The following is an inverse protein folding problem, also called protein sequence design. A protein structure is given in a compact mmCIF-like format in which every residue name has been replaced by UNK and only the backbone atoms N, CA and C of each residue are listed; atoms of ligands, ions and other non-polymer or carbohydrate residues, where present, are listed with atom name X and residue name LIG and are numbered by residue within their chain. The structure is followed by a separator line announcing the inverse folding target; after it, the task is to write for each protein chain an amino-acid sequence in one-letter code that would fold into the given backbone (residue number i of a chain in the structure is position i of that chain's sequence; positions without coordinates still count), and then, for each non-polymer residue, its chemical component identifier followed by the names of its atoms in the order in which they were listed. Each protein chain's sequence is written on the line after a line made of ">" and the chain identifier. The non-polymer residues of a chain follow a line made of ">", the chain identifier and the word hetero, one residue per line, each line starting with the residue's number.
data_IF_056059558698
#
_entry.id   IF_056059558698
#
_cell.length_a   1.000
_cell.length_b   1.000
_cell.length_c   1.000
_cell.angle_alpha   90.00
_cell.angle_beta   90.00
_cell.angle_gamma   90.00
#
_symmetry.space_group_name_H-M   'P 1'
#
loop_
_entity.id
_entity.type
_entity.pdbx_description
1 polymer ?
#
# COMPACT_ATOMS: atom_id res chain seq x y z
N UNK A 1 -43.62 -17.33 51.16
CA UNK A 1 -42.87 -18.05 51.15
C UNK A 1 -43.37 -18.42 50.22
N UNK A 2 -44.65 -18.53 49.18
CA UNK A 2 -44.71 -18.29 47.84
C UNK A 2 -44.05 -17.59 46.94
N UNK A 3 -44.12 -16.15 47.13
CA UNK A 3 -42.83 -14.80 46.62
C UNK A 3 -41.82 -15.46 46.59
N UNK A 4 -41.17 -16.01 47.51
CA UNK A 4 -39.83 -16.66 47.51
C UNK A 4 -39.21 -17.70 46.70
N UNK A 5 -40.13 -18.23 46.36
CA UNK A 5 -40.01 -19.92 45.37
C UNK A 5 -40.47 -19.42 44.31
N UNK A 6 -41.23 -18.14 43.90
CA UNK A 6 -41.33 -17.57 42.62
C UNK A 6 -40.24 -16.77 41.97
N UNK A 7 -39.47 -16.23 43.12
CA UNK A 7 -38.36 -15.44 42.89
C UNK A 7 -37.07 -16.62 42.55
N UNK A 8 -36.70 -17.49 42.84
CA UNK A 8 -35.96 -18.56 43.30
C UNK A 8 -36.41 -19.34 41.86
N UNK A 9 -37.59 -19.73 41.32
CA UNK A 9 -37.65 -20.62 40.62
C UNK A 9 -36.90 -19.41 39.12
N UNK A 10 -37.92 -18.12 39.12
CA UNK A 10 -37.60 -17.26 37.81
C UNK A 10 -36.03 -16.67 37.51
N UNK A 11 -35.56 -17.10 38.69
CA UNK A 11 -33.60 -17.00 38.60
C UNK A 11 -32.99 -18.13 38.01
N UNK A 12 -33.66 -19.74 38.40
CA UNK A 12 -32.86 -20.52 38.13
C UNK A 12 -33.58 -20.32 36.42
N UNK A 13 -34.44 -20.11 35.98
CA UNK A 13 -35.01 -20.36 34.65
C UNK A 13 -34.24 -19.12 33.47
N UNK A 14 -33.89 -18.09 34.16
CA UNK A 14 -33.16 -17.24 33.21
C UNK A 14 -31.01 -17.69 33.34
N UNK A 15 -31.24 -18.20 34.29
CA UNK A 15 -29.87 -18.86 34.47
C UNK A 15 -29.73 -19.91 33.28
N UNK A 16 -30.52 -21.09 33.25
CA UNK A 16 -30.70 -21.83 32.24
C UNK A 16 -30.96 -21.47 30.98
N UNK A 17 -31.28 -20.31 30.86
CA UNK A 17 -31.59 -19.69 29.28
C UNK A 17 -30.15 -18.96 29.12
N UNK A 18 -29.69 -18.31 29.49
CA UNK A 18 -28.30 -17.48 29.74
C UNK A 18 -27.29 -18.93 29.12
N UNK A 19 -27.24 -20.04 29.94
CA UNK A 19 -26.65 -20.92 29.85
C UNK A 19 -26.74 -21.68 28.58
N UNK A 20 -28.13 -21.87 27.86
CA UNK A 20 -28.23 -22.40 26.89
C UNK A 20 -27.81 -21.09 25.65
N UNK A 21 -28.03 -20.08 26.12
CA UNK A 21 -27.70 -19.33 25.46
C UNK A 21 -25.87 -19.24 24.72
N UNK A 22 -25.47 -19.61 25.87
CA UNK A 22 -23.84 -19.36 25.88
C UNK A 22 -23.61 -20.64 25.28
N UNK A 23 -24.02 -22.05 25.53
CA UNK A 23 -23.69 -23.41 24.90
C UNK A 23 -24.11 -23.22 23.47
N UNK A 24 -25.18 -22.82 22.68
CA UNK A 24 -24.97 -22.13 21.45
C UNK A 24 -24.31 -21.60 20.70
N UNK A 25 -24.03 -20.21 21.33
CA UNK A 25 -22.75 -19.50 20.76
C UNK A 25 -21.58 -20.23 20.54
N UNK A 26 -20.88 -21.21 21.60
CA UNK A 26 -19.85 -21.54 21.82
C UNK A 26 -19.90 -22.74 21.05
N UNK A 27 -21.07 -23.82 20.76
CA UNK A 27 -21.34 -24.62 19.90
C UNK A 27 -21.31 -24.41 18.41
N UNK A 28 -21.93 -23.22 17.95
CA UNK A 28 -21.71 -22.53 16.62
C UNK A 28 -20.77 -22.02 16.51
N UNK A 29 -19.63 -21.61 17.23
CA UNK A 29 -18.07 -21.46 17.05
C UNK A 29 -17.37 -22.48 17.13
N UNK A 30 -17.65 -23.69 17.31
CA UNK A 30 -17.14 -25.00 17.47
C UNK A 30 -17.21 -25.62 15.83
N UNK A 31 -17.92 -24.75 15.47
CA UNK A 31 -18.78 -25.47 14.12
C UNK A 31 -18.53 -24.27 12.77
N UNK A 32 -17.37 -23.76 13.12
CA UNK A 32 -16.61 -23.11 12.30
C UNK A 32 -16.19 -23.20 11.12
N UNK A 33 -16.27 -24.22 10.37
CA UNK A 33 -16.11 -24.76 8.88
C UNK A 33 -17.47 -24.27 8.00
N UNK A 34 -17.20 -22.34 8.12
CA UNK A 34 -17.65 -21.77 7.04
C UNK A 34 -16.61 -22.52 5.72
N UNK A 35 -17.43 -22.57 4.85
CA UNK A 35 -16.14 -22.81 3.71
C UNK A 35 -15.26 -22.30 3.36
N UNK A 36 -13.88 -22.61 3.28
CA UNK A 36 -12.90 -22.04 2.99
C UNK A 36 -12.39 -21.31 1.37
N UNK A 37 -12.49 -20.05 1.59
CA UNK A 37 -12.75 -19.55 0.28
C UNK A 37 -11.40 -20.85 -0.21
N UNK A 38 -11.40 -21.07 -1.25
CA UNK A 38 -10.85 -21.86 -2.63
C UNK A 38 -8.88 -20.76 -2.63
N UNK A 39 -8.36 -21.91 -2.36
CA UNK A 39 -7.13 -20.75 -2.46
C UNK A 39 -7.16 -20.26 -3.87
N UNK A 40 -6.63 -19.00 -3.84
CA UNK A 40 -6.17 -18.14 -5.02
C UNK A 40 -5.50 -18.76 -5.73
N UNK A 41 -5.77 -18.93 -7.02
CA UNK A 41 -4.78 -19.55 -8.15
C UNK A 41 -3.51 -19.28 -8.12
N UNK A 42 -2.26 -19.47 -7.85
CA UNK A 42 -1.16 -19.51 -8.31
C UNK A 42 -0.87 -18.99 -9.52
N UNK A 43 -0.02 -17.74 -9.65
CA UNK A 43 0.71 -16.80 -10.56
C UNK A 43 1.25 -18.31 -11.14
N UNK A 44 1.03 -17.89 -12.55
CA UNK A 44 2.56 -18.27 -13.08
C UNK A 44 3.91 -17.34 -12.86
N UNK A 45 4.87 -17.43 -12.01
CA UNK A 45 5.79 -16.91 -11.77
C UNK A 45 7.33 -17.00 -12.53
N UNK A 46 7.28 -18.02 -13.20
CA UNK A 46 8.13 -18.23 -14.54
C UNK A 46 8.07 -17.30 -15.24
N UNK A 47 7.05 -17.11 -15.55
CA UNK A 47 7.08 -15.74 -16.89
C UNK A 47 7.01 -13.92 -16.36
N UNK A 48 6.80 -13.72 -14.53
CA UNK A 48 6.78 -12.57 -14.06
C UNK A 48 8.18 -12.26 -14.55
N UNK A 49 8.38 -11.08 -14.85
CA UNK A 49 9.59 -9.78 -14.39
C UNK A 49 9.47 -9.16 -13.76
N UNK A 50 9.57 -9.22 -12.48
CA UNK A 50 10.28 -8.10 -11.29
C UNK A 50 10.72 -6.65 -11.94
N UNK A 51 9.78 -5.90 -11.40
CA UNK A 51 10.46 -4.40 -11.60
C UNK A 51 12.20 -4.11 -11.04
N UNK A 52 12.80 -3.57 -11.83
CA UNK A 52 13.89 -2.92 -11.27
C UNK A 52 14.39 -2.13 -10.72
N UNK A 53 14.50 -1.61 -9.73
CA UNK A 53 14.37 -0.24 -8.69
C UNK A 53 16.11 -0.19 -8.62
N UNK A 54 16.79 0.87 -9.23
CA UNK A 54 17.97 1.67 -8.53
C UNK A 54 17.61 3.30 -8.58
N UNK A 55 17.89 3.04 -7.21
CA UNK A 55 17.82 4.31 -6.30
C UNK A 55 19.10 5.07 -5.76
N UNK A 56 18.89 6.49 -6.28
CA UNK A 56 20.64 7.12 -5.78
C UNK A 56 20.05 8.56 -4.56
N UNK A 57 20.13 8.25 -3.30
CA UNK A 57 19.56 8.98 -2.43
C UNK A 57 20.42 9.78 -1.38
N UNK A 58 20.38 10.90 -0.77
CA UNK A 58 20.78 11.88 -0.48
C UNK A 58 19.76 12.32 0.62
N UNK A 59 20.14 11.80 2.22
CA UNK A 59 19.80 12.36 3.45
C UNK A 59 19.87 13.06 4.18
N UNK A 60 19.38 14.53 4.10
CA UNK A 60 19.49 15.55 4.77
C UNK A 60 18.67 15.20 6.35
N UNK A 61 18.84 14.96 7.41
CA UNK A 61 18.37 14.61 8.91
C UNK A 61 18.29 16.38 9.37
N UNK A 62 18.80 17.10 9.11
CA UNK A 62 18.44 18.54 9.67
C UNK A 62 17.23 19.34 8.96
N UNK A 63 17.24 18.82 7.95
CA UNK A 63 15.75 19.33 7.20
C UNK A 63 14.82 18.66 7.32
N UNK A 64 15.09 17.14 7.40
CA UNK A 64 14.07 15.92 7.27
C UNK A 64 13.72 15.46 6.01
N UNK A 65 14.79 15.91 5.27
CA UNK A 65 14.68 15.70 3.73
C UNK A 65 15.15 14.47 2.70
N UNK A 66 14.47 13.85 1.62
CA UNK A 66 15.31 13.28 1.11
C UNK A 66 15.25 13.28 0.05
N UNK A 67 16.21 13.90 -0.84
CA UNK A 67 16.85 14.08 -2.23
C UNK A 67 16.73 12.52 -3.19
N UNK A 68 15.88 12.41 -3.96
CA UNK A 68 16.06 10.81 -4.73
C UNK A 68 15.92 11.15 -6.52
N UNK A 69 16.52 10.27 -6.48
CA UNK A 69 16.43 10.18 -8.33
C UNK A 69 16.28 8.06 -7.99
N UNK A 70 14.85 7.68 -9.45
CA UNK A 70 14.55 6.64 -9.09
C UNK A 70 14.88 5.99 -10.61
N UNK A 71 15.62 4.95 -11.18
CA UNK A 71 15.70 4.29 -11.96
C UNK A 71 14.51 3.26 -12.38
N UNK A 72 13.67 3.00 -12.49
CA UNK A 72 12.50 1.91 -12.89
C UNK A 72 12.41 1.26 -14.06
N UNK A 73 12.87 0.24 -14.11
CA UNK A 73 13.02 -0.85 -15.49
C UNK A 73 11.93 -1.63 -15.58
N UNK A 74 11.14 -1.18 -16.18
CA UNK A 74 9.74 -2.13 -15.95
C UNK A 74 9.52 -3.26 -17.28
N UNK A 75 8.86 -4.32 -17.01
CA UNK A 75 8.43 -5.39 -18.27
C UNK A 75 6.73 -5.59 -18.31
N UNK A 76 6.36 -4.96 -19.54
CA UNK A 76 5.03 -5.36 -19.20
C UNK A 76 4.81 -6.97 -19.08
N UNK A 77 3.93 -7.38 -18.04
CA UNK A 77 3.50 -8.68 -17.28
C UNK A 77 2.16 -8.84 -17.81
N UNK A 78 1.26 -8.26 -18.29
CA UNK A 78 0.08 -8.43 -19.04
C UNK A 78 0.10 -8.98 -20.44
N UNK A 79 -1.15 -9.47 -20.44
CA UNK A 79 -1.63 -10.14 -22.17
C UNK A 79 -1.82 -8.54 -22.68
N UNK A 80 -2.54 -7.22 -22.02
CA UNK A 80 -2.84 -6.46 -23.45
C UNK A 80 -1.32 -5.10 -22.90
N UNK A 81 -1.43 -4.09 -24.06
CA UNK A 81 -0.95 -2.92 -24.39
C UNK A 81 -0.99 -1.98 -23.08
N UNK A 82 0.43 -1.34 -22.49
CA UNK A 82 -0.42 -0.42 -22.12
C UNK A 82 0.25 0.94 -22.17
N UNK A 83 -0.95 1.86 -22.04
CA UNK A 83 -0.33 3.09 -22.82
C UNK A 83 0.03 4.17 -21.75
N UNK A 84 0.14 4.12 -20.17
CA UNK A 84 0.67 4.59 -19.40
C UNK A 84 1.03 3.94 -18.57
N UNK A 85 1.84 4.61 -17.00
CA UNK A 85 2.29 4.03 -15.91
C UNK A 85 1.32 4.55 -15.01
N UNK A 86 1.09 3.79 -13.72
CA UNK A 86 1.31 5.05 -12.64
C UNK A 86 1.91 4.48 -11.25
N UNK A 87 2.26 5.11 -10.48
CA UNK A 87 3.10 5.50 -8.77
C UNK A 87 2.37 5.97 -8.41
N UNK A 88 2.31 5.05 -6.93
CA UNK A 88 2.07 5.86 -5.55
C UNK A 88 2.89 6.52 -5.02
N UNK A 89 2.12 7.82 -4.59
CA UNK A 89 3.08 8.98 -3.68
C UNK A 89 2.28 8.72 -2.36
N UNK A 90 2.03 7.62 -1.92
CA UNK A 90 2.09 7.39 -0.55
C UNK A 90 2.64 8.26 0.32
N UNK A 91 3.50 9.12 0.79
CA UNK A 91 3.52 10.29 1.43
C UNK A 91 2.84 11.33 1.12
N UNK A 92 1.97 10.88 0.01
CA UNK A 92 0.67 12.52 0.17
C UNK A 92 -0.26 12.67 0.38
N UNK A 93 -0.50 10.88 1.18
CA UNK A 93 -1.54 11.25 1.77
C UNK A 93 -2.51 11.85 3.11
N UNK A 94 -3.54 12.48 3.12
CA UNK A 94 -3.98 12.79 4.08
C UNK A 94 -3.33 12.49 5.43
N UNK A 95 -3.13 11.47 5.94
CA UNK A 95 -2.73 11.54 7.52
C UNK A 95 -1.18 12.06 8.00
N UNK A 96 -0.58 11.90 6.20
CA UNK A 96 0.86 12.39 7.08
C UNK A 96 1.29 14.03 6.76
N UNK A 97 -0.04 15.24 6.16
CA UNK A 97 0.28 16.42 6.31
C UNK A 97 -1.26 16.68 7.54
N UNK A 98 -1.81 16.15 7.95
CA UNK A 98 -3.02 16.70 8.76
C UNK A 98 -2.41 16.72 9.96
N UNK A 99 -2.72 18.04 10.90
CA UNK A 99 -2.32 18.20 12.14
C UNK A 99 -0.64 17.73 12.72
N UNK A 100 0.14 17.73 11.86
CA UNK A 100 1.50 17.26 12.11
C UNK A 100 2.07 18.71 12.20
N UNK A 101 3.35 18.73 12.78
CA UNK A 101 4.53 19.99 12.33
C UNK A 101 5.24 20.13 11.34
N UNK A 102 5.19 18.85 10.81
CA UNK A 102 6.16 18.99 9.60
C UNK A 102 5.42 18.01 8.97
N UNK A 103 4.38 18.44 8.19
CA UNK A 103 3.94 17.40 6.80
C UNK A 103 4.84 17.06 5.83
N UNK A 104 4.57 15.46 5.95
CA UNK A 104 4.68 14.93 4.66
C UNK A 104 4.16 15.22 3.38
N UNK A 105 5.71 15.09 2.54
CA UNK A 105 5.58 15.15 0.97
C UNK A 105 6.14 14.37 0.48
N UNK A 106 5.63 13.98 -0.89
CA UNK A 106 6.19 13.82 -2.07
C UNK A 106 6.59 14.38 -3.54
N UNK A 107 7.17 14.85 -3.93
CA UNK A 107 7.26 15.70 -5.02
C UNK A 107 7.88 15.32 -6.39
N UNK A 108 7.31 14.86 -7.28
CA UNK A 108 8.60 14.82 -8.66
C UNK A 108 8.55 15.77 -9.48
N UNK A 109 9.71 16.23 -9.95
CA UNK A 109 10.16 17.21 -10.40
C UNK A 109 10.44 16.97 -12.28
N UNK A 110 10.62 15.49 -12.35
CA UNK A 110 10.58 15.29 -13.55
C UNK A 110 10.55 13.63 -13.55
N UNK A 111 9.96 13.06 -14.86
CA UNK A 111 9.95 12.19 -15.68
C UNK A 111 10.34 12.23 -16.80
N UNK A 112 11.44 10.99 -17.38
CA UNK A 112 12.08 10.66 -18.55
C UNK A 112 12.08 9.38 -18.81
N UNK A 113 11.99 9.32 -20.09
CA UNK A 113 12.25 7.99 -20.59
C UNK A 113 13.72 7.45 -21.50
N UNK A 114 14.60 7.11 -21.10
CA UNK A 114 15.87 7.39 -21.89
C UNK A 114 16.70 8.96 -21.71
N UNK A 115 16.71 9.66 -22.91
CA UNK A 115 17.01 11.14 -22.40
C UNK A 115 15.70 12.04 -23.03
N UNK A 116 14.69 11.69 -22.93
CA UNK A 116 13.16 11.77 -23.50
C UNK A 116 12.52 12.43 -22.70
N UNK A 117 12.15 13.72 -22.00
CA UNK A 117 11.46 13.81 -21.04
C UNK A 117 9.81 13.68 -21.34
N UNK A 118 9.20 12.90 -20.41
CA UNK A 118 7.94 12.79 -19.93
C UNK A 118 6.81 13.69 -19.89
N UNK A 119 5.61 13.56 -20.05
CA UNK A 119 4.57 14.38 -19.66
C UNK A 119 4.11 13.83 -17.89
N UNK A 120 3.74 14.16 -17.03
CA UNK A 120 3.15 13.47 -15.97
C UNK A 120 2.41 14.31 -15.48
N UNK A 121 1.46 13.98 -14.46
CA UNK A 121 0.10 14.29 -13.83
C UNK A 121 0.08 13.90 -11.95
N UNK A 122 0.09 14.48 -11.18
CA UNK A 122 -0.09 13.72 -10.07
C UNK A 122 -1.37 14.34 -9.16
N UNK A 123 -2.05 13.33 -8.77
CA UNK A 123 -3.30 13.69 -8.02
C UNK A 123 -3.30 12.86 -7.08
N UNK A 124 -3.50 13.22 -5.73
CA UNK A 124 -3.61 12.80 -4.68
C UNK A 124 -2.64 11.86 -4.35
N UNK A 125 -2.43 10.35 -3.96
CA UNK A 125 -1.48 9.48 -3.94
C UNK A 125 -0.94 8.31 -4.72
N UNK A 126 -1.11 9.49 -6.16
CA UNK A 126 -0.77 8.78 -7.44
C UNK A 126 -0.14 9.54 -8.59
N UNK A 127 1.01 9.25 -8.95
CA UNK A 127 1.43 9.70 -10.15
C UNK A 127 0.69 9.26 -11.60
N UNK A 128 0.47 9.57 -12.33
CA UNK A 128 0.75 8.97 -14.07
C UNK A 128 0.99 9.91 -14.92
N UNK A 129 1.77 8.87 -15.81
CA UNK A 129 3.09 9.13 -16.69
C UNK A 129 2.70 8.38 -17.98
N UNK A 130 1.94 9.00 -18.92
CA UNK A 130 1.52 8.32 -20.62
C UNK A 130 2.55 8.43 -21.28
N UNK A 131 3.04 7.22 -21.86
CA UNK A 131 4.15 6.35 -22.73
C UNK A 131 4.12 7.26 -24.22
N UNK A 132 4.61 7.40 -24.83
CA UNK A 132 4.86 7.89 -25.89
C UNK A 132 3.94 6.78 -27.03
N UNK A 133 4.36 5.69 -27.05
CA UNK A 133 4.00 4.17 -27.10
C UNK A 133 3.57 3.44 -26.16
N UNK A 134 2.70 2.86 -26.28
CA UNK A 134 1.73 1.78 -25.62
C UNK A 134 2.97 0.78 -25.64
N UNK A 135 3.13 0.44 -23.97
CA UNK A 135 4.09 -0.80 -24.17
C UNK A 135 3.89 -2.01 -24.39
N UNK A 136 3.98 -2.97 -25.11
CA UNK A 136 3.28 -4.17 -25.67
C UNK A 136 3.72 -4.98 -24.42
N UNK A 137 3.15 -6.57 -24.85
CA UNK A 137 2.71 -7.76 -23.57
C UNK A 137 4.11 -7.94 -24.18
N UNK A 138 5.39 -8.23 -22.82
CA UNK A 138 6.81 -8.68 -22.69
C UNK A 138 7.82 -7.46 -23.17
N UNK A 139 7.36 -6.19 -23.38
CA UNK A 139 8.07 -5.09 -23.84
C UNK A 139 8.49 -4.62 -22.84
N UNK A 140 9.79 -3.99 -22.42
CA UNK A 140 10.49 -3.08 -21.43
C UNK A 140 10.53 -1.90 -21.89
N UNK A 141 10.48 -0.77 -20.63
CA UNK A 141 10.57 0.15 -20.34
C UNK A 141 11.47 0.85 -19.26
N UNK A 142 12.28 1.45 -19.34
CA UNK A 142 13.14 2.40 -18.38
C UNK A 142 12.54 3.71 -17.88
N UNK A 143 11.85 4.33 -16.64
CA UNK A 143 11.66 5.46 -16.52
C UNK A 143 12.77 6.17 -15.57
N UNK A 144 13.13 7.33 -15.84
CA UNK A 144 13.92 7.84 -14.69
C UNK A 144 13.32 9.32 -14.31
N UNK A 145 12.84 9.15 -12.64
CA UNK A 145 12.29 10.02 -11.78
C UNK A 145 13.04 10.87 -10.57
N UNK A 146 12.74 11.99 -10.80
CA UNK A 146 13.30 13.04 -9.90
C UNK A 146 12.18 13.69 -8.80
N UNK A 147 13.25 13.08 -7.83
CA UNK A 147 11.77 13.54 -6.42
C UNK A 147 12.50 13.89 -5.47
N UNK A 148 11.91 14.83 -4.46
CA UNK A 148 11.82 14.93 -3.36
C UNK A 148 11.40 14.43 -2.37
N UNK A 149 11.66 14.19 -0.80
CA UNK A 149 10.71 13.47 -0.19
C UNK A 149 10.99 14.74 1.15
N UNK A 150 9.85 15.61 1.81
CA UNK A 150 9.61 15.99 3.22
C UNK A 150 9.00 14.67 3.97
N UNK A 151 10.21 14.56 5.05
CA UNK A 151 9.78 13.51 5.88
C UNK A 151 8.90 14.07 6.84
N UNK A 152 7.16 13.31 7.28
CA UNK A 152 6.68 14.07 7.95
C UNK A 152 7.04 13.83 9.87
N UNK A 153 6.85 14.60 10.47
CA UNK A 153 6.76 14.53 12.21
C UNK A 153 5.35 13.58 12.45
N UNK A 154 5.83 12.47 12.19
CA UNK A 154 4.40 11.55 12.56
C UNK A 154 5.14 10.00 12.78
N UNK A 155 4.31 9.78 13.57
CA UNK A 155 4.47 8.12 14.49
C UNK A 155 4.05 7.32 13.90
N UNK A 156 5.23 6.35 13.47
CA UNK A 156 4.61 5.11 12.93
C UNK A 156 5.88 4.43 11.27
N UNK A 157 4.94 3.76 10.24
CA UNK A 157 5.25 3.43 8.96
C UNK A 157 6.44 4.28 8.59
N UNK A 158 5.56 5.79 8.08
CA UNK A 158 6.50 6.73 7.60
C UNK A 158 6.35 7.98 8.43
N UNK A 159 7.61 8.59 8.73
CA UNK A 159 8.07 9.51 9.42
C UNK A 159 9.30 9.74 10.27
N UNK A 160 9.69 10.91 11.29
CA UNK A 160 10.18 10.69 12.40
C UNK A 160 9.66 10.94 13.11
N UNK A 161 9.88 10.14 14.71
CA UNK A 161 9.49 9.93 16.07
C UNK A 161 10.61 10.18 17.31
N UNK A 162 10.88 10.96 18.00
CA UNK A 162 12.01 11.27 18.80
C UNK A 162 13.15 10.96 18.51
N UNK A 163 13.63 11.05 17.14
CA UNK A 163 15.05 10.57 16.81
C UNK A 163 14.97 9.86 15.98
N UNK A 164 13.77 8.83 15.62
CA UNK A 164 14.10 7.85 14.96
C UNK A 164 13.28 8.04 13.26
N UNK A 165 13.65 7.90 12.64
CA UNK A 165 13.45 8.14 11.04
C UNK A 165 12.93 6.43 10.40
N UNK A 166 11.26 6.67 10.47
CA UNK A 166 11.14 5.01 9.40
C UNK A 166 10.56 5.30 8.08
N UNK A 167 11.01 5.16 7.40
CA UNK A 167 10.86 4.61 5.86
C UNK A 167 9.99 4.00 5.36
N UNK A 168 9.40 3.82 5.42
CA UNK A 168 7.55 2.45 4.91
C UNK A 168 7.07 3.58 3.81
N UNK A 169 7.15 2.54 2.73
CA UNK A 169 6.60 3.00 0.94
C UNK A 169 6.49 4.72 1.02
N UNK A 170 7.97 5.09 0.76
CA UNK A 170 8.26 6.40 0.82
C UNK A 170 8.66 6.82 -0.42
N UNK A 171 8.59 6.36 -1.45
CA UNK A 171 9.70 6.44 -2.82
C UNK A 171 8.22 6.41 -3.76
N UNK A 172 9.02 6.77 -4.92
CA UNK A 172 7.47 6.51 -6.10
C UNK A 172 7.56 4.97 -6.35
N UNK A 173 6.12 4.04 -5.98
CA UNK A 173 6.37 2.89 -6.01
C UNK A 173 5.40 2.74 -7.33
N UNK A 174 5.79 1.63 -8.34
CA UNK A 174 4.89 1.30 -9.75
C UNK A 174 3.62 0.92 -9.49
N UNK A 175 2.21 1.11 -9.50
CA UNK A 175 1.16 0.59 -9.44
C UNK A 175 0.70 -1.09 -9.76
N UNK A 176 -0.02 -1.54 -9.46
CA UNK A 176 -0.56 -2.31 -10.29
C UNK A 176 -1.41 -2.50 -11.09
N UNK A 177 -1.25 -3.22 -12.21
CA UNK A 177 -2.14 -3.38 -13.24
C UNK A 177 -2.59 -4.83 -13.15
N UNK A 178 -3.68 -5.19 -13.04
CA UNK A 178 -4.26 -6.20 -13.25
C UNK A 178 -5.60 -6.62 -14.04
N UNK A 179 -6.33 -8.14 -13.72
CA UNK A 179 -7.84 -7.90 -15.23
C UNK A 179 -8.73 -6.70 -14.78
N UNK A 180 -8.61 -6.27 -13.66
CA UNK A 180 -9.76 -5.06 -13.25
C UNK A 180 -9.00 -3.35 -13.74
N UNK A 181 -7.59 -3.61 -14.35
CA UNK A 181 -6.84 -2.55 -14.74
C UNK A 181 -6.13 -2.33 -14.06
N UNK A 182 -5.91 -0.85 -13.49
CA UNK A 182 -5.12 0.03 -13.07
C UNK A 182 -5.47 -0.07 -11.46
N UNK A 183 -4.98 -0.51 -10.49
CA UNK A 183 -5.24 -0.64 -8.89
C UNK A 183 -4.99 0.65 -8.42
N UNK A 184 -5.19 1.97 -8.14
CA UNK A 184 -5.15 3.30 -7.67
C UNK A 184 -5.64 3.25 -6.53
N UNK A 185 -5.99 2.44 -5.33
CA UNK A 185 -6.38 2.78 -3.62
C UNK A 185 -6.08 3.75 -3.42
N UNK A 186 -7.00 5.03 -2.45
CA UNK A 186 -6.35 5.62 -2.01
C UNK A 186 -5.41 4.99 -0.79
N UNK A 187 -4.56 5.77 -0.20
CA UNK A 187 -3.91 5.17 1.10
C UNK A 187 -5.04 5.39 2.19
N UNK A 188 -4.71 4.32 3.15
CA UNK A 188 -5.78 3.61 4.51
C UNK A 188 -5.24 3.96 5.36
N UNK A 189 -5.06 4.54 6.63
CA UNK A 189 -4.57 4.00 8.19
C UNK A 189 -4.53 3.40 8.41
N UNK A 190 -5.87 2.54 8.04
CA UNK A 190 -6.25 1.15 9.13
C UNK A 190 -6.47 0.12 8.09
N UNK A 191 -5.15 -0.56 8.31
CA UNK A 191 -5.32 -1.80 7.42
C UNK A 191 -3.66 -2.27 6.90
N UNK A 192 -3.60 -2.55 5.73
CA UNK A 192 -2.18 -3.06 5.15
C UNK A 192 -3.35 -2.15 3.14
N UNK A 193 -3.03 -0.82 2.95
CA UNK A 193 -3.15 -0.34 2.17
C UNK A 193 -2.57 -0.17 0.81
N UNK A 194 -1.39 -0.91 1.03
CA UNK A 194 0.01 -1.03 0.11
C UNK A 194 -0.29 -2.58 -0.94
N UNK A 195 -0.54 -2.27 -2.06
CA UNK A 195 -0.44 -2.86 -3.08
C UNK A 195 0.72 -2.62 -4.47
N UNK A 196 1.57 -3.54 -4.31
CA UNK A 196 3.02 -3.43 -5.35
C UNK A 196 3.34 -4.38 -5.70
N UNK A 197 3.62 -5.05 -7.06
CA UNK A 197 4.30 -6.10 -7.38
C UNK A 197 5.59 -6.39 -6.04
N UNK A 198 6.48 -7.39 -6.58
CA UNK A 198 7.33 -7.44 -5.81
C UNK A 198 8.80 -7.38 -7.08
N UNK A 199 9.84 -6.20 -6.25
CA UNK A 199 10.58 -5.58 -7.18
C UNK A 199 12.01 -6.16 -6.94
N UNK A 200 13.37 -5.70 -7.29
CA UNK A 200 14.38 -5.88 -6.98
C UNK A 200 15.14 -4.80 -7.09
N UNK A 201 15.89 -4.35 -6.05
CA UNK A 201 16.41 -3.29 -5.46
C UNK A 201 17.51 -3.29 -5.53
N UNK A 202 18.29 -1.73 -6.39
CA UNK A 202 19.64 -1.67 -5.54
C UNK A 202 19.69 -0.19 -5.18
N UNK A 203 20.18 0.10 -3.97
CA UNK A 203 19.95 1.61 -2.99
C UNK A 203 21.06 1.81 -2.78
N UNK A 204 21.56 3.40 -2.98
CA UNK A 204 22.45 3.85 -2.53
C UNK A 204 22.28 5.14 -1.72
N UNK A 205 22.38 5.20 -0.74
CA UNK A 205 21.67 6.39 0.31
C UNK A 205 23.55 6.76 0.42
N UNK A 206 23.70 8.22 0.54
CA UNK A 206 24.59 9.12 0.96
C UNK A 206 24.24 10.33 2.18
#
# INVERSE_FOLDING_TARGET
>A
MRQERNRRLFISTALLLLAVLAATFYLGHLAGDGPLLPPPALPELDAFVPALYDLELSLDPESATIHGMSRVAYTNNEDVPLGELYFYLYPNAEVFSADVKRPGKLTVYGVRSDEEPLTFSTEATWLKVPLPVALAPGEKVTLELTWDLNIPDYPGRLGENEGVISLGNWYPILAVYDAEGWQLYPYMERGDPFYSEAGRYKVRLR
#
